data_IF_760573207271
#
_entry.id   IF_760573207271
#
_cell.length_a   1.000
_cell.length_b   1.000
_cell.length_c   1.000
_cell.angle_alpha   90.00
_cell.angle_beta   90.00
_cell.angle_gamma   90.00
#
_symmetry.space_group_name_H-M   'P 1'
#
loop_
_entity.id
_entity.type
_entity.pdbx_description
1 polymer ?
#
# COMPACT_ATOMS: atom_id res chain seq x y z
N UNK A 1 -13.60 -40.31 53.57
CA UNK A 1 -13.85 -38.86 52.50
C UNK A 1 -12.61 -38.20 51.80
N UNK A 2 -12.52 -39.56 50.87
CA UNK A 2 -11.39 -39.12 50.03
C UNK A 2 -11.65 -38.23 48.78
N UNK A 3 -12.32 -38.20 48.20
CA UNK A 3 -13.07 -38.07 46.52
C UNK A 3 -12.68 -36.41 46.65
N UNK A 4 -13.06 -36.13 47.58
CA UNK A 4 -12.66 -34.24 47.28
C UNK A 4 -11.24 -33.66 47.49
N UNK A 5 -10.22 -34.22 48.14
CA UNK A 5 -8.82 -33.53 48.25
C UNK A 5 -7.93 -33.77 46.70
N UNK A 6 -8.47 -35.48 46.29
CA UNK A 6 -7.73 -35.74 44.79
C UNK A 6 -8.26 -34.66 43.74
N UNK A 7 -9.61 -34.30 44.34
CA UNK A 7 -10.62 -33.33 42.85
C UNK A 7 -10.02 -32.58 42.94
N UNK A 8 -9.33 -31.61 44.19
CA UNK A 8 -8.59 -30.19 44.44
C UNK A 8 -7.05 -30.69 43.80
N UNK A 9 -6.49 -31.55 44.46
CA UNK A 9 -5.19 -31.82 43.96
C UNK A 9 -4.93 -31.80 42.51
N UNK A 10 -5.75 -32.75 41.46
CA UNK A 10 -5.87 -32.67 40.16
C UNK A 10 -6.39 -30.95 39.91
N UNK A 11 -7.25 -30.71 40.27
CA UNK A 11 -7.36 -29.20 39.47
C UNK A 11 -6.32 -28.17 39.73
N UNK A 12 -5.81 -28.33 40.62
CA UNK A 12 -4.32 -27.29 40.95
C UNK A 12 -2.98 -27.85 39.76
N UNK A 13 -3.13 -29.50 40.11
CA UNK A 13 -1.90 -29.75 38.71
C UNK A 13 -2.74 -29.24 37.48
N UNK A 14 -3.71 -29.22 36.89
CA UNK A 14 -3.43 -29.05 35.71
C UNK A 14 -4.20 -27.04 35.52
N UNK A 15 -4.21 -26.38 36.77
CA UNK A 15 -3.70 -25.15 36.83
C UNK A 15 -2.70 -24.75 36.77
N UNK A 16 -2.01 -25.39 37.03
CA UNK A 16 -0.40 -24.62 37.56
C UNK A 16 -0.03 -25.32 35.82
N UNK A 17 -0.31 -26.34 34.87
CA UNK A 17 0.10 -26.75 33.64
C UNK A 17 -0.16 -25.89 32.89
N UNK A 18 -1.85 -25.21 32.47
CA UNK A 18 -2.22 -24.27 32.14
C UNK A 18 -1.49 -22.60 32.51
N UNK A 19 -1.12 -22.51 33.83
CA UNK A 19 -0.49 -20.76 34.14
C UNK A 19 1.06 -20.87 33.41
N UNK A 20 1.67 -22.07 33.70
CA UNK A 20 2.99 -22.50 32.85
C UNK A 20 3.16 -22.17 31.53
N UNK A 21 2.30 -23.13 31.22
CA UNK A 21 2.17 -22.82 29.66
C UNK A 21 1.79 -21.45 28.89
N UNK A 22 0.57 -20.82 29.78
CA UNK A 22 -0.01 -19.29 29.49
C UNK A 22 1.26 -18.22 29.22
N UNK A 23 2.28 -18.35 30.20
CA UNK A 23 3.64 -17.85 30.34
C UNK A 23 4.66 -17.82 29.56
N UNK A 24 4.43 -18.98 29.25
CA UNK A 24 5.49 -19.33 27.86
C UNK A 24 5.17 -19.15 26.91
N UNK A 25 3.70 -19.27 26.49
CA UNK A 25 3.40 -18.48 25.21
C UNK A 25 3.13 -17.29 25.16
N UNK A 26 2.67 -16.56 26.39
CA UNK A 26 3.07 -14.87 26.45
C UNK A 26 4.27 -14.81 26.09
N UNK A 27 5.46 -15.19 26.30
CA UNK A 27 7.18 -14.82 26.16
C UNK A 27 7.36 -14.95 24.66
N UNK A 28 7.03 -16.35 24.21
CA UNK A 28 7.17 -16.57 22.65
C UNK A 28 6.21 -15.86 22.09
N UNK A 29 4.61 -15.07 22.62
CA UNK A 29 3.87 -14.16 21.62
C UNK A 29 4.54 -12.90 21.30
N UNK A 30 5.48 -12.35 22.58
CA UNK A 30 6.33 -11.22 22.42
C UNK A 30 7.29 -10.99 21.80
N UNK A 31 7.59 -12.46 21.79
CA UNK A 31 9.28 -12.39 20.73
C UNK A 31 8.48 -12.11 19.26
N UNK A 32 8.00 -13.29 18.84
CA UNK A 32 6.91 -13.37 17.99
C UNK A 32 5.97 -11.65 17.29
N UNK A 33 5.63 -11.41 18.00
CA UNK A 33 5.38 -9.98 17.82
C UNK A 33 6.32 -8.74 17.43
N UNK A 34 7.64 -9.16 18.01
CA UNK A 34 8.75 -8.21 17.92
C UNK A 34 9.24 -8.58 16.38
N UNK A 35 9.49 -9.85 16.37
CA UNK A 35 9.96 -10.15 14.94
C UNK A 35 8.71 -9.77 13.92
N UNK A 36 7.14 -10.11 13.85
CA UNK A 36 6.64 -9.67 12.81
C UNK A 36 6.44 -8.27 12.67
N UNK A 37 6.78 -7.07 13.71
CA UNK A 37 6.87 -5.85 13.81
C UNK A 37 7.89 -5.53 13.15
N UNK A 38 9.79 -6.38 13.34
CA UNK A 38 10.49 -5.75 12.79
C UNK A 38 10.42 -6.40 11.20
N UNK A 39 9.57 -7.58 10.63
CA UNK A 39 9.16 -8.08 9.19
C UNK A 39 8.12 -7.05 8.51
N UNK A 40 7.41 -6.35 9.47
CA UNK A 40 6.70 -5.54 8.65
C UNK A 40 7.36 -4.01 8.41
N UNK A 41 8.00 -3.41 9.71
CA UNK A 41 8.83 -2.31 9.14
C UNK A 41 9.86 -2.55 7.66
N UNK A 42 10.48 -3.81 8.01
CA UNK A 42 11.35 -3.81 6.93
C UNK A 42 10.55 -4.29 5.55
N UNK A 43 9.74 -4.73 5.50
CA UNK A 43 8.66 -5.11 4.15
C UNK A 43 8.28 -3.25 3.87
N UNK A 44 8.28 -2.56 4.64
CA UNK A 44 7.45 -1.33 4.17
C UNK A 44 8.68 -0.62 3.82
N UNK A 45 10.26 -0.83 4.43
CA UNK A 45 11.10 0.21 3.53
C UNK A 45 11.49 -0.52 2.19
N UNK A 46 11.32 -1.94 2.22
CA UNK A 46 11.26 -2.31 0.85
C UNK A 46 10.46 -1.86 -0.36
N UNK A 47 9.62 -2.01 0.34
CA UNK A 47 8.22 -1.43 -0.91
C UNK A 47 8.48 0.12 -1.05
N UNK A 48 8.67 1.04 -0.05
CA UNK A 48 9.07 2.72 -0.52
C UNK A 48 10.47 2.34 -1.13
N UNK A 49 11.62 1.77 -1.52
CA UNK A 49 13.00 1.55 -1.64
C UNK A 49 12.42 0.77 -3.02
N UNK A 50 11.70 -0.03 -3.28
CA UNK A 50 10.90 -0.62 -4.47
C UNK A 50 10.50 1.06 -5.22
N UNK A 51 9.63 1.74 -4.69
CA UNK A 51 8.92 2.73 -5.07
C UNK A 51 9.63 3.92 -5.92
N UNK A 52 11.12 4.04 -5.20
CA UNK A 52 12.22 5.69 -5.70
C UNK A 52 12.89 4.71 -6.66
N UNK A 53 13.30 3.55 -6.63
CA UNK A 53 13.66 2.67 -7.71
C UNK A 53 12.99 2.85 -9.24
N UNK A 54 11.54 2.73 -8.81
CA UNK A 54 10.80 2.64 -9.94
C UNK A 54 10.49 4.19 -10.21
N UNK A 55 11.10 5.48 -9.91
CA UNK A 55 11.01 6.23 -9.98
C UNK A 55 12.31 6.95 -10.52
N UNK A 56 13.12 6.35 -10.02
CA UNK A 56 14.71 7.01 -10.34
C UNK A 56 15.15 6.53 -12.21
N UNK A 57 14.60 5.02 -12.13
CA UNK A 57 14.07 4.17 -13.58
C UNK A 57 13.70 5.30 -14.62
N UNK A 58 12.60 5.99 -14.07
CA UNK A 58 11.83 7.61 -14.95
C UNK A 58 12.17 7.88 -15.59
N UNK A 59 13.05 8.65 -14.24
CA UNK A 59 14.28 9.75 -14.47
C UNK A 59 15.35 9.50 -15.76
N UNK A 60 15.92 8.57 -15.44
CA UNK A 60 16.64 8.13 -15.76
C UNK A 60 16.18 8.08 -17.45
N UNK A 61 15.34 7.06 -17.89
CA UNK A 61 14.77 7.01 -19.16
C UNK A 61 14.52 8.36 -19.65
N UNK A 62 13.57 9.10 -19.15
CA UNK A 62 13.14 10.78 -19.15
C UNK A 62 14.61 11.56 -19.74
N UNK A 63 15.56 11.59 -18.94
CA UNK A 63 16.66 12.09 -19.20
C UNK A 63 17.52 11.70 -20.53
N UNK A 64 17.39 10.20 -20.60
CA UNK A 64 18.30 9.61 -21.77
C UNK A 64 17.41 10.07 -22.84
N UNK A 65 15.80 9.82 -22.85
CA UNK A 65 15.18 10.67 -23.94
C UNK A 65 15.13 12.02 -24.75
N UNK A 66 15.53 12.78 -23.51
CA UNK A 66 15.83 14.24 -23.66
C UNK A 66 16.97 14.26 -24.73
N UNK A 67 18.04 13.68 -24.41
CA UNK A 67 19.42 14.00 -24.89
C UNK A 67 19.85 13.44 -26.09
N UNK A 68 18.63 11.95 -25.71
CA UNK A 68 19.47 11.16 -27.42
C UNK A 68 17.86 10.71 -28.58
N UNK A 69 17.10 11.83 -28.08
CA UNK A 69 15.70 11.29 -29.35
C UNK A 69 15.63 11.50 -31.21
N UNK A 70 17.10 12.55 -30.88
CA UNK A 70 17.21 12.69 -32.05
C UNK A 70 18.73 11.70 -32.65
N UNK A 71 18.88 10.89 -32.36
CA UNK A 71 19.80 9.76 -32.57
C UNK A 71 20.15 8.87 -31.51
N UNK A 72 19.05 7.98 -31.05
CA UNK A 72 18.92 6.84 -29.78
C UNK A 72 20.05 6.13 -30.45
N UNK A 73 20.56 5.21 -29.38
CA UNK A 73 21.65 3.69 -30.03
C UNK A 73 20.19 2.75 -30.17
N UNK A 74 20.65 2.11 -30.91
CA UNK A 74 20.03 0.92 -31.71
C UNK A 74 19.10 -0.20 -30.49
N UNK A 75 19.29 -0.36 -29.39
CA UNK A 75 18.77 -1.26 -28.38
C UNK A 75 17.64 -0.69 -27.94
N UNK A 76 17.61 1.35 -28.19
CA UNK A 76 16.80 1.90 -27.46
C UNK A 76 16.02 2.71 -28.47
N UNK A 77 15.98 2.69 -29.52
CA UNK A 77 15.95 3.20 -30.69
C UNK A 77 14.22 3.00 -30.94
N UNK A 78 13.68 1.65 -30.89
CA UNK A 78 12.23 1.32 -31.33
C UNK A 78 11.47 1.84 -29.51
N UNK A 79 12.48 1.89 -28.32
CA UNK A 79 11.67 2.29 -27.28
C UNK A 79 11.51 3.83 -27.45
N UNK A 80 12.64 4.53 -27.48
CA UNK A 80 12.25 5.85 -28.36
C UNK A 80 11.70 6.13 -29.01
N UNK A 81 11.13 5.51 -30.36
CA UNK A 81 10.35 6.00 -31.19
C UNK A 81 9.10 5.82 -30.20
N UNK A 82 8.44 4.52 -29.73
CA UNK A 82 7.07 4.86 -29.09
C UNK A 82 7.26 5.80 -28.22
N UNK A 83 8.08 6.29 -27.59
CA UNK A 83 7.86 7.39 -26.81
C UNK A 83 7.54 8.61 -27.58
N UNK A 84 7.90 8.67 -28.83
CA UNK A 84 7.59 9.66 -29.34
C UNK A 84 6.16 9.87 -29.71
N UNK A 85 5.82 8.95 -30.55
CA UNK A 85 4.31 8.38 -31.25
C UNK A 85 3.66 8.95 -29.75
N UNK A 86 3.89 8.08 -28.36
CA UNK A 86 2.92 8.51 -27.53
C UNK A 86 2.96 10.05 -27.17
N UNK A 87 3.98 10.42 -26.85
CA UNK A 87 3.61 12.11 -27.11
C UNK A 87 2.78 12.42 -28.27
N UNK A 88 3.55 12.51 -29.48
CA UNK A 88 2.33 13.20 -30.62
C UNK A 88 0.66 12.94 -30.17
N UNK A 89 0.35 11.26 -29.72
CA UNK A 89 -0.97 11.24 -29.34
C UNK A 89 -1.49 11.86 -28.61
N UNK A 90 -0.30 12.32 -27.21
CA UNK A 90 -1.23 13.08 -26.16
C UNK A 90 -1.06 14.41 -26.45
N UNK A 91 -0.52 15.08 -27.51
CA UNK A 91 -0.38 16.26 -28.04
C UNK A 91 -1.89 16.44 -28.66
N UNK A 92 -2.43 15.41 -29.75
CA UNK A 92 -3.05 15.37 -30.38
C UNK A 92 -4.50 15.57 -29.19
N UNK A 93 -4.67 14.88 -28.39
CA UNK A 93 -5.31 14.22 -27.32
C UNK A 93 -5.82 16.17 -26.75
N UNK A 94 -4.99 16.64 -26.10
CA UNK A 94 -4.40 17.67 -26.07
C UNK A 94 -5.52 19.28 -26.00
N UNK A 95 -4.90 19.03 -27.85
CA UNK A 95 -5.61 19.63 -28.84
C UNK A 95 -7.01 19.35 -28.70
N UNK A 96 -7.34 18.46 -28.66
CA UNK A 96 -8.65 18.04 -28.87
C UNK A 96 -9.85 18.71 -27.71
N UNK A 97 -9.26 18.45 -26.20
CA UNK A 97 -9.68 18.62 -25.06
C UNK A 97 -9.77 20.27 -25.27
N UNK A 98 -8.44 21.15 -25.26
CA UNK A 98 -8.84 22.59 -25.69
C UNK A 98 -9.75 23.10 -26.72
N UNK A 99 -9.97 22.38 -27.56
CA UNK A 99 -11.21 23.14 -28.91
C UNK A 99 -12.47 22.90 -28.16
N UNK A 100 -12.58 21.40 -27.83
CA UNK A 100 -13.67 21.45 -26.27
C UNK A 100 -13.97 22.34 -25.73
N UNK A 101 -12.89 22.58 -24.76
CA UNK A 101 -13.39 23.45 -23.73
C UNK A 101 -13.43 25.13 -24.33
N UNK A 102 -13.06 24.86 -25.42
CA UNK A 102 -12.66 26.31 -25.83
C UNK A 102 -14.62 27.03 -26.85
N UNK A 103 -14.93 25.90 -27.26
CA UNK A 103 -16.20 25.42 -27.70
C UNK A 103 -17.50 25.59 -26.77
N UNK A 104 -17.20 25.02 -25.73
CA UNK A 104 -18.32 25.24 -24.35
C UNK A 104 -18.00 26.39 -23.88
N UNK A 105 -16.38 27.30 -23.86
CA UNK A 105 -16.95 28.66 -23.19
C UNK A 105 -17.87 29.51 -24.39
N UNK A 106 -17.70 29.78 -25.80
CA UNK A 106 -18.34 30.02 -26.86
C UNK A 106 -19.80 29.90 -26.41
N UNK A 107 -20.28 29.11 -26.07
CA UNK A 107 -21.65 28.61 -25.98
C UNK A 107 -22.10 28.84 -24.66
N UNK A 108 -21.44 28.72 -23.79
CA UNK A 108 -21.54 29.39 -21.97
C UNK A 108 -21.91 31.47 -22.71
N UNK A 109 -20.70 31.43 -22.93
CA UNK A 109 -20.77 33.01 -23.38
C UNK A 109 -21.46 33.62 -24.35
N UNK A 110 -22.49 33.09 -25.18
CA UNK A 110 -23.89 32.94 -25.95
C UNK A 110 -25.17 32.61 -25.33
N UNK A 111 -25.01 32.15 -24.47
CA UNK A 111 -26.24 32.08 -23.54
C UNK A 111 -26.06 32.47 -21.96
N UNK A 112 -25.05 33.41 -21.76
CA UNK A 112 -24.71 33.75 -20.37
C UNK A 112 -25.88 35.34 -20.26
N UNK A 113 -26.83 35.77 -21.89
CA UNK A 113 -27.67 36.71 -22.02
C UNK A 113 -29.11 36.24 -21.07
N UNK A 114 -29.54 35.07 -20.49
CA UNK A 114 -30.82 34.48 -20.09
C UNK A 114 -30.67 34.32 -18.36
N UNK A 115 -30.75 35.63 -17.25
CA UNK A 115 -30.85 35.00 -16.21
C UNK A 115 -30.32 35.20 -14.88
N UNK A 116 -29.67 36.01 -14.56
CA UNK A 116 -29.29 36.47 -12.95
C UNK A 116 -30.07 35.24 -12.21
N UNK A 117 -29.42 34.38 -11.85
CA UNK A 117 -29.83 33.50 -10.76
C UNK A 117 -28.37 32.98 -9.77
N UNK A 118 -28.20 33.81 -9.07
CA UNK A 118 -27.04 33.74 -8.08
C UNK A 118 -26.81 32.41 -7.52
N UNK A 119 -25.73 31.31 -7.84
CA UNK A 119 -25.63 29.92 -7.09
C UNK A 119 -24.58 30.25 -6.16
N UNK A 120 -24.79 30.57 -5.48
CA UNK A 120 -23.74 30.20 -4.14
C UNK A 120 -23.17 28.90 -4.01
N UNK A 121 -22.04 28.49 -4.86
CA UNK A 121 -21.36 27.34 -4.90
C UNK A 121 -20.39 27.22 -3.41
N UNK A 122 -20.79 26.82 -2.13
CA UNK A 122 -19.95 26.68 -0.87
C UNK A 122 -19.21 25.21 -1.40
N UNK A 123 -18.05 25.99 -1.84
CA UNK A 123 -16.14 24.95 -1.93
C UNK A 123 -15.87 24.45 -0.38
N UNK A 124 -16.55 23.46 -0.23
CA UNK A 124 -16.13 22.52 1.36
C UNK A 124 -14.84 21.65 1.07
N UNK A 125 -13.91 22.77 1.31
CA UNK A 125 -12.31 21.94 1.21
C UNK A 125 -12.17 21.45 2.71
N UNK A 126 -12.69 19.77 2.20
CA UNK A 126 -12.27 18.80 2.93
C UNK A 126 -10.82 19.02 2.70
N UNK A 127 -10.04 19.22 3.27
CA UNK A 127 -8.56 19.65 3.64
C UNK A 127 -8.05 18.03 3.26
N UNK A 128 -7.97 17.47 2.49
CA UNK A 128 -6.62 16.56 2.10
C UNK A 128 -5.56 17.00 2.07
N UNK A 129 -4.84 16.99 3.30
CA UNK A 129 -3.87 17.68 3.49
C UNK A 129 -3.24 16.80 4.96
N UNK A 130 -2.47 15.77 4.95
CA UNK A 130 -0.95 15.62 5.66
C UNK A 130 -1.44 15.97 6.89
N UNK A 131 -2.24 15.18 8.18
CA UNK A 131 -1.53 15.16 9.43
C UNK A 131 -0.81 14.19 9.96
N UNK A 132 0.71 14.03 10.32
CA UNK A 132 2.05 13.40 10.72
C UNK A 132 1.35 12.63 11.70
N UNK A 133 2.05 11.40 12.10
CA UNK A 133 2.02 11.01 13.60
C UNK A 133 2.57 11.83 14.50
N UNK A 134 1.47 11.51 15.47
CA UNK A 134 1.93 11.35 17.11
C UNK A 134 0.54 10.95 17.70
N UNK A 135 0.61 9.69 18.24
CA UNK A 135 -0.25 9.27 19.42
C UNK A 135 -0.05 8.06 20.24
N UNK A 136 0.93 8.10 20.72
CA UNK A 136 0.77 7.15 21.86
C UNK A 136 -0.03 6.47 23.09
N UNK A 137 -0.16 5.91 23.20
CA UNK A 137 -1.33 5.86 24.72
C UNK A 137 -2.67 6.24 23.99
N UNK A 138 -3.66 5.19 24.47
CA UNK A 138 -4.11 4.42 25.49
C UNK A 138 -5.39 3.46 24.69
N UNK A 139 -5.02 2.05 25.57
CA UNK A 139 -6.11 1.01 25.33
C UNK A 139 -7.06 1.68 26.22
N UNK A 140 -8.12 1.00 25.32
CA UNK A 140 -9.29 -0.05 25.59
C UNK A 140 -9.62 -0.60 24.93
N UNK A 141 -10.26 -2.01 25.39
CA UNK A 141 -11.86 -2.79 25.36
C UNK A 141 -11.84 -4.05 24.46
N UNK A 142 -11.84 -4.98 24.87
CA UNK A 142 -12.58 -6.51 24.54
C UNK A 142 -12.00 -7.58 24.19
N UNK A 143 -11.79 -8.33 25.05
CA UNK A 143 -12.10 -9.55 24.84
C UNK A 143 -12.78 -10.13 23.86
N UNK A 144 -12.40 -10.80 22.45
CA UNK A 144 -13.09 -12.61 22.68
C UNK A 144 -12.86 -13.53 22.72
N UNK A 145 -13.29 -14.09 23.98
CA UNK A 145 -13.27 -15.39 23.81
C UNK A 145 -12.60 -16.38 22.30
N UNK A 146 -12.43 -17.75 23.20
CA UNK A 146 -12.07 -18.77 22.33
C UNK A 146 -12.39 -18.74 20.94
N UNK A 147 -11.89 -19.18 19.62
CA UNK A 147 -12.26 -20.03 18.79
C UNK A 147 -11.16 -21.13 18.46
N UNK A 148 -11.44 -21.79 19.39
CA UNK A 148 -10.34 -23.49 18.76
C UNK A 148 -10.84 -24.00 17.36
N UNK A 149 -10.16 -23.73 16.29
CA UNK A 149 -10.87 -24.49 15.35
C UNK A 149 -9.16 -24.52 14.31
N UNK A 150 -8.28 -25.85 14.42
CA UNK A 150 -7.58 -26.00 13.73
C UNK A 150 -8.08 -27.04 13.01
N UNK A 151 -8.45 -27.10 11.23
CA UNK A 151 -7.67 -28.31 11.13
C UNK A 151 -6.73 -27.78 10.10
N UNK A 152 -5.42 -28.46 9.75
CA UNK A 152 -5.02 -28.59 8.65
C UNK A 152 -5.50 -28.72 7.27
N UNK A 153 -4.08 -27.40 6.72
CA UNK A 153 -4.37 -28.05 4.88
C UNK A 153 -2.99 -27.16 4.60
N UNK A 154 -2.11 -28.00 4.43
CA UNK A 154 -0.85 -28.44 2.93
C UNK A 154 -0.22 -27.17 3.12
N UNK A 155 1.02 -27.33 3.55
CA UNK A 155 2.26 -26.67 3.22
C UNK A 155 2.54 -27.60 1.87
N UNK A 156 2.65 -27.25 0.65
CA UNK A 156 3.42 -27.91 -0.49
C UNK A 156 3.05 -26.70 -1.26
N UNK A 157 4.36 -26.26 -2.34
CA UNK A 157 4.19 -25.45 -3.28
C UNK A 157 4.41 -23.78 -2.94
N UNK A 158 5.07 -23.33 -2.56
CA UNK A 158 5.34 -22.18 -3.41
C UNK A 158 7.19 -21.67 -2.68
N UNK A 159 8.33 -22.89 -2.80
CA UNK A 159 9.64 -22.22 -2.96
C UNK A 159 10.23 -22.28 -4.27
N UNK A 160 10.03 -22.14 -5.44
CA UNK A 160 10.27 -22.11 -6.60
C UNK A 160 10.34 -20.89 -7.37
N UNK A 161 11.46 -19.82 -6.84
CA UNK A 161 11.86 -18.98 -7.81
C UNK A 161 12.73 -18.10 -6.27
N UNK A 162 14.20 -18.47 -7.44
CA UNK A 162 15.35 -17.13 -7.12
C UNK A 162 15.33 -15.84 -7.73
N UNK A 163 15.82 -15.17 -6.62
CA UNK A 163 15.62 -13.90 -7.51
C UNK A 163 16.77 -13.72 -8.38
N UNK A 164 16.33 -13.41 -10.07
CA UNK A 164 17.67 -13.33 -10.86
C UNK A 164 18.78 -12.46 -10.37
N UNK A 165 20.26 -12.76 -10.23
CA UNK A 165 20.93 -11.94 -10.00
C UNK A 165 21.73 -10.83 -11.08
N UNK A 166 21.79 -9.62 -10.39
CA UNK A 166 21.80 -8.64 -11.39
C UNK A 166 23.59 -8.49 -11.71
N UNK A 167 24.16 -8.89 -12.45
CA UNK A 167 25.60 -8.83 -12.70
C UNK A 167 25.32 -7.23 -13.12
N UNK A 168 26.20 -6.35 -12.74
CA UNK A 168 27.04 -5.36 -12.98
C UNK A 168 28.08 -5.55 -14.07
#
# INVERSE_FOLDING_TARGET
MANFEDFKQKAMDTMETIADKSIELYKVAEEKTKLLAKMTKLGAEITLEKGDVRKLYREIGKKYYEMHKSSPEEPLAQACAEVTVSLDCIAAKQKELDELKNSLSEKSAAEARTDDKDIEVEIIVEDLGEQVREEAETAPVKEPVLNVEEPAADMEDVIGSSPPEYKF
#
